data_IF_330934657371
#
_entry.id   IF_330934657371
#
_cell.length_a   1.000
_cell.length_b   1.000
_cell.length_c   1.000
_cell.angle_alpha   90.00
_cell.angle_beta   90.00
_cell.angle_gamma   90.00
#
_symmetry.space_group_name_H-M   'P 1'
#
loop_
_entity.id
_entity.type
_entity.pdbx_description
1 polymer ?
#
# COMPACT_ATOMS: atom_id res chain seq x y z
N UNK A 1 -19.06 29.24 73.96
CA UNK A 1 -19.67 28.98 72.39
C UNK A 1 -18.87 29.34 71.48
N UNK A 2 -17.68 28.74 70.92
CA UNK A 2 -16.61 28.99 69.72
C UNK A 2 -17.16 29.15 68.53
N UNK A 3 -17.20 30.06 67.50
CA UNK A 3 -17.61 30.68 66.23
C UNK A 3 -16.51 29.72 65.30
N UNK A 4 -17.21 28.45 64.74
CA UNK A 4 -16.47 28.70 62.92
C UNK A 4 -15.26 29.03 62.67
N UNK A 5 -14.62 27.53 62.06
CA UNK A 5 -13.40 27.61 61.56
C UNK A 5 -13.77 27.52 59.99
N UNK A 6 -12.56 28.25 59.55
CA UNK A 6 -12.49 28.06 58.16
C UNK A 6 -12.00 27.14 57.19
N UNK A 7 -12.24 26.51 56.15
CA UNK A 7 -12.10 25.10 55.50
C UNK A 7 -11.30 26.17 54.24
N UNK A 8 -10.18 25.52 54.16
CA UNK A 8 -9.43 25.87 53.49
C UNK A 8 -9.57 24.71 52.55
N UNK A 9 -10.21 24.97 51.07
CA UNK A 9 -10.38 24.04 49.81
C UNK A 9 -8.83 24.04 48.98
N UNK A 10 -7.83 23.07 49.41
CA UNK A 10 -6.67 22.48 48.84
C UNK A 10 -7.47 21.59 47.26
N UNK A 11 -7.40 22.63 46.33
CA UNK A 11 -7.32 21.79 45.00
C UNK A 11 -6.30 20.95 44.50
N UNK A 12 -6.26 19.70 44.56
CA UNK A 12 -5.25 18.51 44.34
C UNK A 12 -5.24 18.56 42.93
N UNK A 13 -4.47 19.30 42.23
CA UNK A 13 -4.58 19.34 40.77
C UNK A 13 -3.77 17.91 40.21
N UNK A 14 -4.48 16.91 39.91
CA UNK A 14 -3.95 15.77 39.30
C UNK A 14 -3.59 16.04 38.00
N UNK A 15 -2.24 16.19 38.08
CA UNK A 15 -1.81 15.67 36.87
C UNK A 15 -1.49 14.03 36.08
N UNK A 16 -2.17 13.85 35.57
CA UNK A 16 -2.34 12.58 34.48
C UNK A 16 -0.99 12.65 34.32
N UNK A 17 0.16 12.16 34.68
CA UNK A 17 1.06 11.54 33.37
C UNK A 17 0.98 10.16 32.42
N UNK A 18 0.67 11.04 31.53
CA UNK A 18 0.14 10.38 29.89
C UNK A 18 1.49 9.62 29.74
N UNK A 19 1.96 8.30 30.61
CA UNK A 19 2.62 7.48 30.39
C UNK A 19 2.92 7.10 28.52
N UNK A 20 3.50 7.65 27.76
CA UNK A 20 4.11 7.87 26.73
C UNK A 20 4.22 5.67 26.28
N UNK A 21 3.46 4.95 26.12
CA UNK A 21 4.25 3.97 25.87
C UNK A 21 4.97 4.08 24.61
N UNK A 22 5.85 4.00 24.55
CA UNK A 22 7.15 4.20 23.29
C UNK A 22 6.99 2.15 23.65
N UNK A 23 6.46 2.20 23.03
CA UNK A 23 5.98 0.60 21.75
C UNK A 23 7.61 0.72 20.80
N UNK A 24 8.56 0.13 21.44
CA UNK A 24 9.94 -0.20 20.56
C UNK A 24 9.17 -1.48 19.63
N UNK A 25 9.02 -1.03 18.78
CA UNK A 25 8.51 -2.15 17.82
C UNK A 25 9.77 -2.97 16.91
N UNK A 26 10.38 -3.79 18.11
CA UNK A 26 11.29 -4.59 16.82
C UNK A 26 10.80 -5.19 15.42
N UNK A 27 11.49 -5.89 15.12
CA UNK A 27 11.49 -6.58 13.59
C UNK A 27 10.15 -7.12 13.88
N UNK A 28 9.21 -6.75 12.75
CA UNK A 28 7.97 -6.85 12.15
C UNK A 28 7.88 -8.31 11.02
N UNK A 29 6.51 -9.31 11.24
CA UNK A 29 6.86 -10.26 9.49
C UNK A 29 6.27 -9.09 9.20
N UNK A 30 6.81 -9.81 7.15
CA UNK A 30 6.39 -9.25 5.85
C UNK A 30 5.93 -9.84 5.07
N UNK A 31 5.76 -9.21 3.87
CA UNK A 31 6.10 -9.96 2.60
C UNK A 31 5.57 -11.32 2.59
N UNK A 32 4.44 -11.84 3.22
CA UNK A 32 3.35 -13.27 3.45
C UNK A 32 4.28 -14.07 4.38
N UNK A 33 4.83 -13.44 5.08
CA UNK A 33 5.89 -14.36 6.42
C UNK A 33 7.58 -14.25 5.89
N UNK A 34 8.00 -14.34 4.93
CA UNK A 34 9.03 -14.37 3.68
C UNK A 34 10.24 -13.54 4.67
N UNK A 35 9.78 -12.56 5.35
CA UNK A 35 10.55 -11.48 6.05
C UNK A 35 10.05 -10.83 6.95
N UNK A 36 11.40 -10.35 7.66
CA UNK A 36 11.28 -9.78 8.98
C UNK A 36 11.48 -7.95 9.24
N UNK A 37 10.74 -7.22 9.27
CA UNK A 37 11.59 -5.65 8.51
C UNK A 37 10.75 -4.75 10.05
N UNK A 38 12.00 -3.92 10.10
CA UNK A 38 11.37 -2.91 10.92
C UNK A 38 11.90 -1.33 10.30
N UNK A 39 10.77 -0.14 11.47
CA UNK A 39 11.26 1.19 11.03
C UNK A 39 12.40 1.54 11.44
N UNK A 40 12.86 3.41 10.94
CA UNK A 40 13.88 3.64 11.70
C UNK A 40 15.39 2.45 12.53
N UNK A 41 15.57 1.96 10.82
CA UNK A 41 17.12 1.06 11.11
C UNK A 41 17.51 0.93 9.92
N UNK A 42 18.84 0.70 9.73
CA UNK A 42 19.74 0.46 8.06
C UNK A 42 20.43 -0.51 8.70
N UNK A 43 20.76 -1.45 8.01
CA UNK A 43 22.15 -2.49 7.66
C UNK A 43 22.79 -1.88 7.23
N UNK A 44 24.47 -1.58 7.54
CA UNK A 44 26.12 -1.05 6.64
C UNK A 44 26.49 -2.00 5.96
N UNK A 45 26.65 -1.73 4.63
CA UNK A 45 27.79 -1.88 4.14
C UNK A 45 26.88 -3.82 2.92
N UNK A 46 27.72 -4.50 2.33
CA UNK A 46 27.60 -5.69 1.32
C UNK A 46 26.45 -5.08 0.20
N UNK A 47 25.97 -3.90 0.04
CA UNK A 47 24.93 -3.08 -1.14
C UNK A 47 25.59 -4.13 -2.73
N UNK A 48 24.86 -4.60 -3.09
CA UNK A 48 24.98 -5.37 -4.29
C UNK A 48 24.35 -4.94 -5.46
N UNK A 49 23.02 -4.45 -4.98
CA UNK A 49 22.29 -4.08 -6.42
C UNK A 49 21.25 -2.97 -5.36
N UNK A 50 20.92 -2.34 -5.90
CA UNK A 50 19.99 -0.94 -5.36
C UNK A 50 18.32 -1.16 -6.92
N UNK A 51 17.27 -0.82 -6.76
CA UNK A 51 16.30 -0.41 -6.83
C UNK A 51 14.99 0.33 -6.56
N UNK A 52 14.54 1.61 -6.66
CA UNK A 52 13.49 2.53 -6.23
C UNK A 52 12.43 1.93 -6.08
N UNK A 53 12.20 1.99 -4.80
CA UNK A 53 10.67 1.17 -4.44
C UNK A 53 10.07 1.51 -2.79
N UNK A 54 9.14 1.14 -2.29
CA UNK A 54 8.87 1.57 -0.87
C UNK A 54 9.34 0.63 -0.05
N UNK A 55 9.81 0.70 1.19
CA UNK A 55 9.66 -0.42 2.16
C UNK A 55 9.03 -1.41 2.37
N UNK A 56 7.89 -1.43 1.87
CA UNK A 56 6.89 -2.59 1.69
C UNK A 56 7.26 -3.84 1.02
N UNK A 57 8.39 -3.34 -0.75
CA UNK A 57 8.53 -3.74 -1.51
C UNK A 57 9.61 -4.65 -1.43
N UNK A 58 10.59 -3.65 -0.83
CA UNK A 58 11.89 -4.53 -0.48
C UNK A 58 12.13 -5.78 -0.33
N UNK A 59 11.51 -6.55 1.04
CA UNK A 59 11.38 -7.36 1.74
C UNK A 59 10.41 -8.24 0.26
N UNK A 60 9.95 -8.19 -0.16
CA UNK A 60 9.63 -9.51 -1.67
C UNK A 60 11.09 -9.50 -2.79
N UNK A 61 11.41 -8.42 -3.00
CA UNK A 61 12.03 -8.18 -4.33
C UNK A 61 13.32 -9.20 -3.51
N UNK A 62 13.49 -8.66 -2.28
CA UNK A 62 14.39 -9.42 -1.71
C UNK A 62 14.47 -10.79 -1.63
N UNK A 63 13.11 -11.20 -0.75
CA UNK A 63 13.15 -12.34 -0.85
C UNK A 63 12.98 -13.20 -2.05
N UNK A 64 12.85 -12.45 -3.32
CA UNK A 64 12.65 -13.32 -4.59
C UNK A 64 13.85 -12.92 -5.36
N UNK A 65 14.80 -12.49 -4.89
CA UNK A 65 16.08 -12.13 -5.02
C UNK A 65 17.10 -13.49 -4.77
N UNK A 66 17.60 -14.39 -5.18
CA UNK A 66 18.68 -15.67 -4.38
C UNK A 66 19.31 -15.12 -2.94
N UNK A 67 19.95 -13.89 -3.71
CA UNK A 67 21.49 -13.13 -3.87
C UNK A 67 21.22 -12.67 -2.43
N UNK A 68 19.69 -12.32 -2.28
CA UNK A 68 19.95 -11.02 -1.22
C UNK A 68 19.30 -11.34 0.08
N UNK A 69 20.22 -11.63 0.98
CA UNK A 69 19.99 -11.69 2.54
C UNK A 69 19.32 -10.93 3.46
N UNK A 70 19.67 -9.38 3.09
CA UNK A 70 18.93 -8.53 3.84
C UNK A 70 19.02 -6.84 3.09
N UNK A 71 18.64 -6.35 3.64
CA UNK A 71 18.08 -4.86 2.94
C UNK A 71 18.15 -3.69 3.62
N UNK A 72 18.24 -2.64 2.97
CA UNK A 72 17.86 -1.35 3.92
C UNK A 72 17.17 -0.58 2.57
N UNK A 73 16.04 0.07 3.09
CA UNK A 73 15.53 1.04 2.20
C UNK A 73 15.72 2.57 3.18
N UNK A 74 15.89 3.38 2.20
CA UNK A 74 15.83 4.68 2.44
C UNK A 74 15.16 6.22 1.25
N UNK A 75 14.85 7.23 1.89
CA UNK A 75 14.52 8.07 0.63
C UNK A 75 15.13 8.81 -0.03
N UNK A 76 15.93 8.04 -0.33
CA UNK A 76 17.10 8.23 -1.54
C UNK A 76 16.14 7.89 -2.76
N UNK A 77 16.14 8.82 -4.02
CA UNK A 77 15.43 8.68 -5.60
C UNK A 77 14.01 8.71 -5.09
N UNK A 78 13.32 9.09 -3.68
CA UNK A 78 11.84 9.07 -3.57
C UNK A 78 11.39 7.61 -2.81
N UNK A 79 12.97 6.77 -2.49
CA UNK A 79 12.59 5.55 -1.89
C UNK A 79 13.33 4.65 -2.94
N UNK A 80 14.52 4.13 -2.04
CA UNK A 80 15.19 2.96 -2.65
C UNK A 80 15.61 1.78 -1.20
N UNK A 81 15.14 0.69 -2.16
CA UNK A 81 15.65 -0.43 -1.58
C UNK A 81 17.08 -0.67 -1.82
N UNK A 82 18.12 -0.90 -0.97
CA UNK A 82 19.68 -1.06 -1.10
C UNK A 82 19.54 -3.23 -0.66
N UNK A 83 20.07 -3.70 -1.31
CA UNK A 83 19.91 -5.41 -1.58
C UNK A 83 21.39 -5.68 -1.05
N UNK A 84 21.48 -6.54 -0.15
CA UNK A 84 22.54 -6.88 0.50
C UNK A 84 22.63 -8.09 0.82
N UNK A 85 24.28 -9.14 0.37
CA UNK A 85 24.40 -10.47 0.44
C UNK A 85 25.32 -10.65 1.52
N UNK A 86 25.27 -11.75 1.61
CA UNK A 86 26.70 -12.51 2.82
C UNK A 86 25.65 -12.54 4.09
N UNK A 87 26.40 -12.37 5.19
CA UNK A 87 26.35 -12.23 6.63
C UNK A 87 25.52 -10.78 6.34
N UNK A 88 24.66 -10.71 7.21
CA UNK A 88 23.97 -9.67 7.69
C UNK A 88 24.54 -8.85 8.64
N UNK A 89 25.03 -7.70 8.31
CA UNK A 89 25.61 -6.70 9.56
C UNK A 89 24.69 -6.15 10.74
N UNK A 90 25.35 -5.53 11.49
CA UNK A 90 25.15 -5.12 12.77
C UNK A 90 23.47 -4.03 12.36
N UNK A 91 22.52 -3.76 12.96
CA UNK A 91 21.77 -2.84 12.50
C UNK A 91 22.05 -2.13 13.34
N UNK A 92 21.71 -0.94 13.22
CA UNK A 92 22.19 0.43 13.18
C UNK A 92 20.59 0.91 13.12
N UNK A 93 20.51 2.08 14.64
CA UNK A 93 19.01 3.00 14.11
C UNK A 93 19.76 4.44 13.54
N UNK A 94 18.45 4.70 12.36
CA UNK A 94 18.88 5.28 11.24
C UNK A 94 17.06 5.82 11.08
N UNK A 95 16.87 7.09 11.27
CA UNK A 95 15.50 7.44 11.58
C UNK A 95 15.20 7.86 9.53
N UNK A 96 14.08 7.50 9.48
CA UNK A 96 13.19 7.49 8.01
C UNK A 96 13.93 6.48 7.03
N UNK A 97 14.57 5.21 7.59
CA UNK A 97 14.91 4.16 6.71
C UNK A 97 14.46 3.32 7.71
N UNK A 98 14.09 2.02 6.64
CA UNK A 98 13.69 0.92 6.79
C UNK A 98 14.56 -0.23 6.78
N UNK A 99 14.57 -1.13 7.42
CA UNK A 99 15.63 -2.53 6.88
C UNK A 99 15.20 -3.82 7.59
N UNK A 100 15.53 -4.98 6.64
CA UNK A 100 14.90 -6.34 6.95
C UNK A 100 15.66 -7.13 6.61
N UNK A 101 15.32 -8.56 7.15
CA UNK A 101 16.31 -9.60 6.46
C UNK A 101 15.16 -10.93 5.86
N UNK A 102 15.63 -11.71 5.12
CA UNK A 102 15.01 -12.84 4.61
C UNK A 102 14.57 -13.94 5.57
N UNK A 103 13.67 -14.91 6.32
CA UNK A 103 13.56 -15.78 6.62
C UNK A 103 12.91 -17.00 5.97
N UNK A 104 12.77 -16.89 5.21
CA UNK A 104 12.09 -17.81 4.21
C UNK A 104 11.71 -17.38 2.35
N UNK A 105 12.16 -18.05 1.70
CA UNK A 105 12.18 -18.34 0.29
C UNK A 105 10.50 -19.03 -0.28
N UNK A 106 10.34 -20.40 0.49
CA UNK A 106 9.08 -20.21 0.29
C UNK A 106 7.76 -19.21 0.69
N UNK A 107 6.85 -19.56 -0.28
CA UNK A 107 6.00 -18.36 0.41
C UNK A 107 5.71 -19.29 1.36
N UNK A 108 5.45 -19.10 2.76
CA UNK A 108 4.75 -19.39 3.98
C UNK A 108 3.35 -19.41 4.14
N UNK A 109 2.77 -20.51 3.15
CA UNK A 109 1.76 -20.45 3.71
C UNK A 109 1.60 -20.81 5.02
N UNK A 110 0.26 -20.09 5.65
CA UNK A 110 -0.23 -19.90 6.68
C UNK A 110 0.66 -18.61 7.95
N UNK A 111 -0.35 -17.49 7.67
CA UNK A 111 -0.57 -16.65 9.03
C UNK A 111 -2.07 -17.24 9.09
N UNK A 112 -2.09 -18.07 10.12
CA UNK A 112 -3.24 -18.24 10.96
C UNK A 112 -3.01 -17.21 12.11
N UNK A 113 -3.97 -16.09 11.83
CA UNK A 113 -4.36 -15.78 13.27
C UNK A 113 -6.07 -14.69 13.21
N UNK A 114 -6.46 -15.87 13.93
CA UNK A 114 -7.83 -15.20 14.12
C UNK A 114 -8.21 -14.44 14.54
N UNK A 115 -9.66 -13.93 13.56
CA UNK A 115 -10.83 -12.92 14.62
C UNK A 115 -11.00 -12.78 12.99
N UNK A 116 -12.54 -13.30 12.86
CA UNK A 116 -13.19 -13.14 11.95
C UNK A 116 -14.45 -12.20 12.39
N UNK A 117 -14.42 -11.07 12.22
CA UNK A 117 -15.72 -10.30 11.96
C UNK A 117 -16.32 -10.40 10.74
N UNK A 118 -16.89 -11.92 10.73
CA UNK A 118 -17.78 -12.48 9.83
C UNK A 118 -18.85 -10.98 8.79
N UNK A 119 -18.00 -10.54 7.61
CA UNK A 119 -19.11 -9.87 6.89
C UNK A 119 -19.49 -11.28 5.83
N UNK A 120 -21.04 -10.78 5.71
CA UNK A 120 -21.66 -12.13 4.95
C UNK A 120 -21.40 -12.27 3.90
N UNK A 121 -21.21 -13.46 3.58
CA UNK A 121 -20.08 -14.23 2.34
C UNK A 121 -20.73 -14.15 1.01
N UNK A 122 -22.01 -12.97 0.78
CA UNK A 122 -22.46 -13.10 -0.52
C UNK A 122 -22.04 -11.72 -0.93
N UNK A 123 -21.37 -11.33 0.02
CA UNK A 123 -21.29 -9.43 -1.01
C UNK A 123 -19.45 -9.77 -1.24
N UNK A 124 -19.05 -10.89 -1.35
CA UNK A 124 -17.35 -10.77 -1.51
C UNK A 124 -17.38 -11.75 -3.12
N UNK A 125 -18.32 -12.27 -3.30
CA UNK A 125 -18.40 -13.12 -4.69
C UNK A 125 -18.38 -12.08 -6.23
N UNK A 126 -19.38 -11.40 -6.29
CA UNK A 126 -19.76 -10.07 -7.13
C UNK A 126 -18.14 -9.56 -7.51
N UNK A 127 -17.00 -9.00 -6.68
CA UNK A 127 -15.86 -7.96 -6.76
C UNK A 127 -14.75 -8.64 -7.27
N UNK A 128 -14.51 -9.84 -6.96
CA UNK A 128 -13.71 -10.82 -7.84
C UNK A 128 -13.86 -10.79 -9.43
N UNK A 129 -15.15 -10.86 -9.59
CA UNK A 129 -15.19 -11.44 -11.12
C UNK A 129 -15.20 -10.46 -12.05
N UNK A 130 -15.13 -9.65 -11.15
CA UNK A 130 -15.46 -8.10 -12.53
C UNK A 130 -14.11 -7.06 -12.73
N UNK A 131 -13.19 -7.41 -11.93
CA UNK A 131 -11.67 -6.01 -11.60
C UNK A 131 -10.99 -7.07 -12.52
N UNK A 132 -10.96 -8.20 -13.02
CA UNK A 132 -9.69 -8.97 -14.03
C UNK A 132 -8.46 -9.59 -12.84
N UNK A 133 -8.72 -9.44 -11.80
CA UNK A 133 -7.83 -9.06 -10.61
C UNK A 133 -8.13 -10.69 -9.81
N UNK A 134 -7.34 -11.39 -9.45
CA UNK A 134 -6.72 -12.45 -8.01
C UNK A 134 -7.77 -11.31 -6.98
N UNK A 135 -8.37 -12.26 -5.99
CA UNK A 135 -9.04 -11.43 -4.71
C UNK A 135 -7.08 -11.34 -3.98
N UNK A 136 -6.34 -12.26 -3.78
CA UNK A 136 -5.06 -12.13 -3.16
C UNK A 136 -4.46 -10.86 -3.71
N UNK A 137 -4.61 -10.91 -5.24
CA UNK A 137 -3.71 -9.73 -6.12
C UNK A 137 -4.36 -8.56 -5.31
N UNK A 138 -5.77 -7.98 -5.12
CA UNK A 138 -6.30 -6.80 -4.77
C UNK A 138 -6.14 -6.72 -3.22
N UNK A 139 -5.76 -7.56 -2.54
CA UNK A 139 -5.58 -7.85 -1.20
C UNK A 139 -4.06 -6.90 -0.59
N UNK A 140 -2.91 -7.61 -2.02
CA UNK A 140 -1.66 -7.48 -1.76
C UNK A 140 -1.50 -5.97 -2.47
N UNK A 141 -2.55 -5.20 -3.26
CA UNK A 141 -2.34 -3.94 -3.85
C UNK A 141 -2.95 -2.90 -2.78
N UNK A 142 -3.56 -3.81 -2.01
CA UNK A 142 -4.33 -2.24 -0.77
C UNK A 142 -3.46 -2.44 0.30
N UNK A 143 -2.78 -3.35 0.71
CA UNK A 143 -2.14 -3.51 1.74
C UNK A 143 -0.80 -2.96 1.24
N UNK A 144 0.06 -2.66 -0.12
CA UNK A 144 0.95 -2.44 -0.18
C UNK A 144 0.64 -0.80 -0.07
N UNK A 145 -0.20 -0.47 -0.78
CA UNK A 145 -0.84 1.15 -0.41
C UNK A 145 -0.96 1.83 0.96
N UNK A 146 -1.68 0.90 1.46
CA UNK A 146 -1.72 1.24 3.04
C UNK A 146 -0.59 1.47 4.02
N UNK A 147 0.31 0.48 3.82
CA UNK A 147 1.70 0.15 4.69
C UNK A 147 2.32 1.62 3.36
N UNK A 148 2.43 2.07 2.71
CA UNK A 148 3.01 3.26 2.06
C UNK A 148 2.49 4.49 2.63
N UNK A 149 0.95 4.59 2.95
CA UNK A 149 0.34 5.72 3.63
C UNK A 149 0.29 5.90 5.11
N UNK A 150 0.46 4.73 6.12
CA UNK A 150 0.69 4.56 7.13
C UNK A 150 1.87 5.53 7.58
N UNK A 151 2.79 4.56 6.83
CA UNK A 151 4.51 5.33 6.75
C UNK A 151 5.10 6.91 6.57
N UNK A 152 3.56 7.76 6.00
CA UNK A 152 3.73 9.05 5.81
C UNK A 152 2.19 9.40 6.68
N UNK A 153 2.00 8.99 7.76
CA UNK A 153 1.35 9.39 8.49
C UNK A 153 -0.50 9.79 8.38
N UNK A 154 -0.86 9.17 6.63
CA UNK A 154 -1.69 9.20 6.34
C UNK A 154 -2.88 7.74 6.80
N UNK A 155 -4.12 8.28 6.82
CA UNK A 155 -5.67 7.09 6.87
C UNK A 155 -5.17 5.97 6.06
N UNK A 156 -5.92 4.92 6.53
CA UNK A 156 -5.84 3.84 5.34
C UNK A 156 -6.82 3.98 4.52
N UNK A 157 -6.74 3.49 2.74
CA UNK A 157 -7.90 3.42 2.66
C UNK A 157 -8.48 2.07 2.21
N UNK A 158 -10.04 1.83 1.87
CA UNK A 158 -11.02 1.13 1.90
C UNK A 158 -11.11 0.82 0.03
N UNK A 159 -11.37 -0.26 0.01
CA UNK A 159 -11.92 -1.11 -1.48
C UNK A 159 -13.26 -0.29 -1.47
N UNK A 160 -13.70 0.30 -2.69
CA UNK A 160 -15.19 0.66 -2.90
C UNK A 160 -15.37 0.18 -4.17
N UNK A 161 -16.44 -0.76 -4.50
CA UNK A 161 -17.04 -1.71 -5.72
C UNK A 161 -17.15 -0.64 -6.90
N UNK A 162 -18.21 0.37 -6.49
CA UNK A 162 -17.83 1.30 -7.68
C UNK A 162 -16.39 1.83 -8.35
N UNK A 163 -15.69 2.19 -7.76
CA UNK A 163 -14.45 2.58 -8.08
C UNK A 163 -13.97 0.84 -8.74
N UNK A 164 -13.77 -0.02 -8.34
CA UNK A 164 -13.62 -0.65 -9.38
C UNK A 164 -14.61 -1.13 -10.36
N UNK A 165 -15.33 -1.33 -10.47
CA UNK A 165 -16.13 -1.18 -11.72
C UNK A 165 -15.81 -0.10 -12.73
N UNK A 166 -15.33 1.17 -12.14
CA UNK A 166 -14.92 1.90 -13.02
C UNK A 166 -13.74 1.53 -13.49
N UNK A 167 -13.11 1.33 -12.44
CA UNK A 167 -11.27 0.94 -13.03
C UNK A 167 -11.76 -0.56 -14.35
N UNK A 168 -12.52 -1.43 -13.68
CA UNK A 168 -12.82 -2.23 -14.50
C UNK A 168 -13.14 -1.70 -15.85
N UNK A 169 -13.99 -1.45 -15.95
CA UNK A 169 -14.36 -1.04 -17.56
C UNK A 169 -13.39 -0.38 -17.57
N UNK A 170 -12.62 1.04 -17.32
CA UNK A 170 -11.72 1.63 -17.90
C UNK A 170 -10.48 0.57 -18.29
N UNK A 171 -9.94 -0.57 -17.77
CA UNK A 171 -8.69 -1.27 -17.69
C UNK A 171 -9.29 -1.85 -19.43
N UNK A 172 -10.51 -2.40 -19.47
CA UNK A 172 -10.96 -3.30 -20.43
C UNK A 172 -11.21 -2.57 -21.44
N UNK A 173 -11.44 -1.40 -21.55
CA UNK A 173 -11.68 -0.29 -22.16
C UNK A 173 -10.10 0.10 -23.53
N UNK A 174 -9.04 0.21 -22.60
CA UNK A 174 -7.59 0.49 -22.84
C UNK A 174 -7.12 -0.82 -23.68
N UNK A 175 -7.57 -2.03 -23.00
CA UNK A 175 -7.36 -3.52 -23.47
C UNK A 175 -7.52 -3.18 -25.05
N UNK A 176 -9.42 -3.66 -25.16
CA UNK A 176 -9.92 -3.63 -26.46
C UNK A 176 -9.43 -2.45 -27.18
N UNK A 177 -8.98 -1.58 -26.94
CA UNK A 177 -8.17 -0.47 -27.70
C UNK A 177 -6.87 -0.38 -27.86
N UNK A 178 -6.40 -1.07 -27.30
CA UNK A 178 -4.72 -1.43 -27.25
C UNK A 178 -3.67 -0.62 -26.67
N UNK A 179 -4.42 0.67 -26.20
CA UNK A 179 -3.67 2.06 -25.47
C UNK A 179 -4.13 2.38 -24.26
N UNK A 180 -2.88 2.92 -23.58
CA UNK A 180 -2.89 3.05 -22.04
C UNK A 180 -3.19 4.59 -22.24
N UNK A 181 -4.09 5.35 -21.79
CA UNK A 181 -5.13 6.51 -21.64
C UNK A 181 -5.42 6.46 -20.51
N UNK A 182 -5.48 8.26 -19.91
CA UNK A 182 -6.71 8.65 -18.80
C UNK A 182 -8.08 8.76 -19.56
N UNK A 183 -8.16 8.82 -20.85
CA UNK A 183 -9.43 9.13 -21.35
C UNK A 183 -10.15 7.55 -21.81
N UNK A 184 -11.22 7.49 -22.12
CA UNK A 184 -12.16 6.48 -22.21
C UNK A 184 -12.32 6.61 -23.61
N UNK A 185 -12.49 5.42 -24.65
CA UNK A 185 -12.18 5.73 -25.90
C UNK A 185 -14.08 6.46 -26.38
N UNK A 186 -14.42 6.41 -25.64
CA UNK A 186 -16.10 7.28 -25.92
C UNK A 186 -16.02 8.73 -25.42
N UNK A 187 -14.55 9.41 -25.49
CA UNK A 187 -14.46 10.27 -24.50
C UNK A 187 -14.48 10.73 -23.18
N UNK A 188 -14.92 9.74 -22.66
CA UNK A 188 -15.23 9.64 -21.19
C UNK A 188 -13.76 10.34 -20.50
N UNK A 189 -14.31 10.97 -19.02
CA UNK A 189 -12.62 11.12 -18.66
C UNK A 189 -13.21 10.63 -17.10
N UNK A 190 -12.55 10.18 -15.75
CA UNK A 190 -12.24 9.66 -15.10
C UNK A 190 -13.88 9.91 -14.17
N UNK A 191 -14.22 10.90 -13.60
CA UNK A 191 -14.97 11.29 -13.12
C UNK A 191 -16.36 11.38 -13.81
N UNK A 192 -16.64 10.62 -15.06
CA UNK A 192 -17.75 10.49 -15.52
C UNK A 192 -17.91 8.93 -15.41
N UNK A 193 -16.86 8.65 -15.56
CA UNK A 193 -16.46 6.75 -15.47
C UNK A 193 -17.03 6.55 -13.94
N UNK A 194 -16.22 7.37 -12.96
CA UNK A 194 -16.47 6.78 -11.62
C UNK A 194 -18.08 7.27 -11.42
N UNK A 195 -18.49 8.39 -11.61
CA UNK A 195 -20.07 8.96 -11.13
C UNK A 195 -21.09 8.13 -12.38
N UNK A 196 -20.90 7.21 -13.44
CA UNK A 196 -21.75 6.49 -13.79
C UNK A 196 -22.03 5.35 -13.52
N UNK A 197 -20.58 4.85 -11.90
CA UNK A 197 -21.16 3.82 -11.12
C UNK A 197 -21.77 4.21 -9.72
N UNK A 198 -22.43 5.41 -10.14
CA UNK A 198 -23.25 5.88 -8.75
C UNK A 198 -21.97 6.06 -7.59
N UNK A 199 -21.07 6.44 -7.94
CA UNK A 199 -19.96 7.25 -6.71
C UNK A 199 -19.63 8.71 -7.11
N UNK A 200 -20.53 9.25 -6.13
CA UNK A 200 -20.69 10.76 -5.64
C UNK A 200 -19.19 11.13 -5.84
N UNK A 201 -18.54 12.19 -5.76
CA UNK A 201 -17.18 12.43 -5.40
C UNK A 201 -16.56 13.74 -4.97
N UNK A 202 -16.65 14.04 -3.84
CA UNK A 202 -15.34 14.80 -3.31
C UNK A 202 -14.58 15.27 -4.46
N UNK A 203 -13.88 14.21 -4.11
CA UNK A 203 -12.17 14.31 -4.65
C UNK A 203 -12.51 12.68 -4.94
N UNK A 204 -11.87 12.28 -6.86
CA UNK A 204 -10.90 11.91 -7.43
C UNK A 204 -9.64 11.72 -7.97
N UNK A 205 -8.70 11.07 -8.50
CA UNK A 205 -7.82 10.64 -9.09
C UNK A 205 -7.31 9.14 -9.60
N UNK A 206 -6.48 8.96 -10.75
CA UNK A 206 -6.54 7.48 -11.51
C UNK A 206 -4.99 7.30 -11.72
N UNK A 207 -4.69 6.36 -11.08
CA UNK A 207 -3.47 6.02 -11.83
C UNK A 207 -3.94 4.67 -13.09
N UNK A 208 -2.85 4.88 -14.22
CA UNK A 208 -3.10 3.62 -15.21
C UNK A 208 -1.42 3.18 -15.92
N UNK A 209 -1.72 2.16 -16.32
CA UNK A 209 -0.25 1.43 -16.66
C UNK A 209 -0.58 0.74 -17.33
N UNK A 210 0.65 0.14 -18.56
CA UNK A 210 0.29 -1.16 -19.66
C UNK A 210 1.66 -1.18 -19.53
N UNK A 211 1.50 -2.94 -19.44
CA UNK A 211 2.73 -4.18 -19.72
C UNK A 211 3.54 -4.71 -18.88
N UNK A 212 3.28 -4.17 -17.63
CA UNK A 212 3.16 -4.91 -15.94
C UNK A 212 2.63 -6.01 -15.66
N UNK A 213 3.50 -7.03 -15.71
CA UNK A 213 2.84 -8.69 -15.78
C UNK A 213 2.72 -9.06 -13.90
N UNK A 214 2.43 -7.95 -13.39
CA UNK A 214 2.48 -8.43 -11.59
C UNK A 214 2.18 -7.17 -10.69
N UNK A 215 1.37 -7.48 -9.82
CA UNK A 215 1.12 -6.21 -8.84
C UNK A 215 2.18 -5.70 -7.81
N UNK A 216 3.56 -6.15 -7.80
CA UNK A 216 5.14 -5.85 -7.41
C UNK A 216 5.00 -5.18 -8.31
N UNK A 217 5.31 -4.81 -9.99
CA UNK A 217 5.90 -4.78 -10.73
C UNK A 217 5.08 -3.06 -11.29
N UNK A 218 3.58 -3.37 -11.64
CA UNK A 218 2.82 -2.21 -11.32
C UNK A 218 2.90 -1.24 -10.47
N UNK A 219 2.87 -1.59 -9.18
CA UNK A 219 3.10 -0.68 -7.87
C UNK A 219 4.10 -0.08 -7.97
N UNK A 220 5.61 -0.59 -8.24
CA UNK A 220 6.83 0.22 -8.48
C UNK A 220 6.82 1.10 -9.75
N UNK A 221 6.25 1.12 -10.93
CA UNK A 221 6.00 1.81 -12.22
C UNK A 221 5.26 3.26 -11.44
N UNK A 222 3.99 2.91 -10.53
CA UNK A 222 3.27 3.86 -10.05
C UNK A 222 3.87 4.99 -9.11
N UNK A 223 4.71 3.97 -8.37
CA UNK A 223 5.49 5.21 -6.92
C UNK A 223 6.87 5.86 -7.93
N UNK A 224 7.18 5.60 -8.66
CA UNK A 224 8.65 5.82 -9.28
C UNK A 224 7.76 7.00 -10.01
N UNK A 225 6.40 7.20 -10.64
CA UNK A 225 5.89 8.62 -11.09
C UNK A 225 5.56 9.53 -10.29
N UNK A 226 6.08 10.98 -10.13
CA UNK A 226 5.47 11.73 -9.09
C UNK A 226 3.84 12.08 -9.15
N UNK A 227 3.43 12.10 -10.27
CA UNK A 227 1.80 11.88 -10.55
C UNK A 227 1.33 11.07 -9.76
N UNK A 228 1.72 9.85 -10.25
CA UNK A 228 0.85 8.85 -9.52
C UNK A 228 1.21 8.36 -7.98
N UNK A 229 2.11 8.31 -7.88
CA UNK A 229 2.63 8.84 -6.10
C UNK A 229 1.78 9.85 -5.24
N UNK A 230 1.67 10.64 -5.87
CA UNK A 230 0.55 11.72 -5.32
C UNK A 230 -0.88 11.24 -5.18
N UNK A 231 -1.16 10.46 -5.97
CA UNK A 231 -2.76 9.88 -5.68
C UNK A 231 -2.74 9.47 -4.52
N UNK A 232 -1.79 8.49 -4.90
CA UNK A 232 -1.60 7.27 -3.47
C UNK A 232 -1.43 8.18 -1.84
N UNK A 233 -0.28 9.29 -1.99
CA UNK A 233 -0.49 10.20 -1.26
C UNK A 233 -1.50 11.02 -0.52
N UNK A 234 -2.40 11.25 -1.64
CA UNK A 234 -3.37 12.24 -1.74
C UNK A 234 -4.36 11.70 0.08
N UNK A 235 -3.83 12.82 0.95
CA UNK A 235 -4.75 13.19 2.13
C UNK A 235 -6.36 13.13 2.19
N UNK A 236 -6.90 13.53 0.86
CA UNK A 236 -8.04 14.25 1.00
C UNK A 236 -8.48 12.32 0.07
N UNK A 237 -8.54 10.80 -0.05
CA UNK A 237 -8.24 10.15 -0.82
C UNK A 237 -9.03 9.28 0.79
N UNK A 238 -10.16 7.91 0.46
CA UNK A 238 -10.56 7.40 1.48
C UNK A 238 -10.91 6.00 1.23
N UNK A 239 -11.21 6.29 -0.41
CA UNK A 239 -12.01 4.96 -1.01
C UNK A 239 -10.42 4.50 -2.44
N UNK A 240 -10.52 3.22 -2.74
CA UNK A 240 -9.66 2.73 -3.53
C UNK A 240 -10.33 1.95 -4.66
N UNK A 241 -10.34 1.87 -5.93
CA UNK A 241 -10.58 0.45 -6.28
C UNK A 241 -9.37 -0.04 -7.78
N UNK A 242 -9.69 -1.29 -7.64
CA UNK A 242 -8.14 -1.83 -8.76
C UNK A 242 -8.79 -2.46 -9.74
N UNK A 243 -8.14 -2.74 -11.03
CA UNK A 243 -8.95 -3.65 -12.00
C UNK A 243 -7.64 -3.83 -12.92
N UNK A 244 -7.93 -5.21 -13.73
CA UNK A 244 -6.71 -5.60 -14.80
C UNK A 244 -7.67 -5.78 -15.59
N UNK A 245 -7.10 -6.02 -17.22
CA UNK A 245 -7.15 -6.47 -18.41
C UNK A 245 -6.10 -6.61 -19.19
N UNK A 246 -6.55 -8.31 -20.25
CA UNK A 246 -5.51 -8.49 -20.55
C UNK A 246 -6.13 -8.69 -22.52
N UNK A 247 -4.73 -8.45 -23.10
CA UNK A 247 -5.52 -8.53 -24.50
C UNK A 247 -4.07 -8.52 -24.97
N UNK A 248 -3.80 -10.21 -25.61
CA UNK A 248 -2.49 -10.47 -26.32
C UNK A 248 -2.72 -10.25 -27.58
N UNK A 249 -3.85 -9.23 -28.06
CA UNK A 249 -3.76 -9.38 -29.50
C UNK A 249 -3.32 -8.00 -30.14
N UNK A 250 -2.50 -7.22 -28.72
CA UNK A 250 -2.17 -5.66 -28.97
C UNK A 250 -1.13 -6.18 -29.18
N UNK A 251 -0.28 -5.30 -30.02
CA UNK A 251 1.30 -5.80 -30.62
C UNK A 251 2.37 -4.69 -29.34
N UNK A 252 1.77 -4.05 -28.53
CA UNK A 252 2.65 -2.81 -27.37
C UNK A 252 2.55 -3.65 -26.10
N UNK A 253 1.17 -3.69 -25.18
CA UNK A 253 1.24 -4.20 -24.20
C UNK A 253 0.08 -5.28 -24.46
N UNK A 254 0.44 -6.36 -23.56
CA UNK A 254 -0.65 -7.45 -23.04
C UNK A 254 -1.80 -6.51 -21.88
N UNK A 255 -1.43 -6.42 -21.09
CA UNK A 255 -1.85 -6.18 -19.75
C UNK A 255 -1.78 -4.93 -19.67
N UNK A 256 -3.16 -4.37 -19.32
CA UNK A 256 -3.82 -2.61 -18.75
C UNK A 256 -4.61 -2.91 -17.39
N UNK A 257 -3.54 -1.87 -16.74
CA UNK A 257 -3.93 -1.21 -15.28
C UNK A 257 -4.86 -0.20 -14.90
N UNK A 258 -5.73 -0.39 -13.97
CA UNK A 258 -6.33 0.90 -13.80
C UNK A 258 -6.67 0.89 -11.99
N UNK A 259 -6.31 1.99 -11.87
CA UNK A 259 -6.37 2.26 -9.78
C UNK A 259 -6.95 3.79 -9.83
N UNK A 260 -8.09 3.51 -9.17
CA UNK A 260 -8.99 4.49 -9.34
C UNK A 260 -8.98 4.83 -7.53
N UNK A 261 -8.87 6.18 -7.29
CA UNK A 261 -9.24 6.80 -6.19
C UNK A 261 -10.60 7.88 -5.37
N UNK A 262 -10.91 7.50 -4.30
CA UNK A 262 -11.60 8.54 -4.43
C UNK A 262 -11.83 8.67 -2.84
N UNK A 263 -13.12 10.15 -2.54
CA UNK A 263 -13.69 10.35 -1.33
C UNK A 263 -15.20 11.02 -2.17
N UNK A 264 -15.73 9.93 -1.02
CA UNK A 264 -17.46 10.75 -1.46
C UNK A 264 -17.82 11.78 -1.02
N UNK A 265 -18.56 12.77 -1.44
CA UNK A 265 -19.10 14.31 -0.90
C UNK A 265 -19.86 14.65 -2.28
#
# INVERSE_FOLDING_TARGET
MPPLGSLTLITASAFAAASLVTTTRGFQVGSGGRVMWENNCNFAGNDYRWRTGIPAVCGDMCANDSKCTHWTWNNSNGGTCWFKTGTRSAKTAKWGSNCGYVISRSAGVQVQTQSQVQVPAQAQTQVSSSSGMASTDMIEMLSRINAYRSQNGLSMLTIDNRLVTAASLHSKDQANHCTMTHAGSNGSRLGDRVKAQGYEFAMTAENVAAGQTSVEQVMISWWNSPGHRANMLSKDATNVGFATAVNNGCDSYATYWTQDYGRQG
#
